data_IF_347936631625
#
_entry.id   IF_347936631625
#
_cell.length_a   1.000
_cell.length_b   1.000
_cell.length_c   1.000
_cell.angle_alpha   90.00
_cell.angle_beta   90.00
_cell.angle_gamma   90.00
#
_symmetry.space_group_name_H-M   'P 1'
#
loop_
_entity.id
_entity.type
_entity.pdbx_description
1 polymer ?
#
# COMPACT_ATOMS: atom_id res chain seq x y z
N UNK A 1 -0.44 3.23 34.52
CA UNK A 1 -1.75 3.09 33.62
C UNK A 1 -2.22 2.11 32.91
N UNK A 2 -2.97 1.31 33.10
CA UNK A 2 -3.12 0.05 32.31
C UNK A 2 -2.98 -0.14 31.05
N UNK A 3 -1.84 -1.09 30.24
CA UNK A 3 -1.93 -1.33 29.15
C UNK A 3 -2.47 -2.16 28.60
N UNK A 4 -3.30 -3.40 29.22
CA UNK A 4 -4.12 -4.59 28.78
C UNK A 4 -5.79 -4.71 28.67
N UNK A 5 -6.38 -3.07 29.09
CA UNK A 5 -7.87 -3.20 28.32
C UNK A 5 -7.68 -3.20 26.81
N UNK A 6 -8.45 -4.89 26.24
CA UNK A 6 -9.47 -4.72 24.98
C UNK A 6 -9.92 -4.06 24.95
N UNK A 7 -9.88 -3.25 23.79
CA UNK A 7 -11.00 -2.19 23.45
C UNK A 7 -11.76 -2.57 22.19
N UNK A 8 -12.82 -1.92 21.83
CA UNK A 8 -14.04 -2.33 20.44
C UNK A 8 -13.64 -0.74 19.56
N UNK A 9 -13.62 -1.11 18.63
CA UNK A 9 -13.25 0.77 17.35
C UNK A 9 -14.34 0.99 17.96
N UNK A 10 -14.46 2.23 17.90
CA UNK A 10 -15.04 3.52 17.92
C UNK A 10 -15.49 3.79 15.97
N UNK A 11 -16.62 4.20 15.35
CA UNK A 11 -16.91 4.42 14.15
C UNK A 11 -15.76 5.20 13.93
N UNK A 12 -15.33 5.80 14.50
CA UNK A 12 -14.10 7.15 13.94
C UNK A 12 -13.04 6.00 13.98
N UNK A 13 -12.94 5.39 15.02
CA UNK A 13 -11.06 4.70 14.32
C UNK A 13 -11.65 4.04 13.50
N UNK A 14 -12.39 3.24 13.26
CA UNK A 14 -12.42 2.28 12.27
C UNK A 14 -12.51 2.90 10.99
N UNK A 15 -13.06 3.63 10.95
CA UNK A 15 -13.25 4.81 9.72
C UNK A 15 -11.90 5.90 9.14
N UNK A 16 -11.23 6.10 10.36
CA UNK A 16 -9.35 6.35 10.23
C UNK A 16 -8.71 5.25 9.78
N UNK A 17 -8.95 3.78 10.39
CA UNK A 17 -8.46 2.68 9.49
C UNK A 17 -8.65 2.37 8.21
N UNK A 18 -9.64 2.36 7.79
CA UNK A 18 -10.52 2.09 6.66
C UNK A 18 -9.67 3.43 5.37
N UNK A 19 -9.90 4.35 5.88
CA UNK A 19 -9.14 5.64 5.11
C UNK A 19 -8.30 5.69 4.32
N UNK A 20 -7.22 4.87 5.91
CA UNK A 20 -5.24 4.90 4.98
C UNK A 20 -5.52 3.66 4.84
N UNK A 21 -6.11 2.36 5.14
CA UNK A 21 -5.75 0.97 4.81
C UNK A 21 -5.97 0.70 3.39
N UNK A 22 -7.29 1.07 3.07
CA UNK A 22 -7.91 0.62 1.89
C UNK A 22 -7.44 0.60 0.56
N UNK A 23 -6.97 1.32 -0.08
CA UNK A 23 -5.71 1.34 -0.93
C UNK A 23 -4.75 0.25 -0.92
N UNK A 24 -3.43 0.38 0.13
CA UNK A 24 -2.93 -0.23 0.08
C UNK A 24 -3.20 -1.76 0.63
N UNK A 25 -4.34 -2.05 0.70
CA UNK A 25 -5.10 -3.28 1.04
C UNK A 25 -5.82 -3.68 -0.28
N UNK A 26 -6.43 -3.05 -0.93
CA UNK A 26 -6.67 -3.33 -2.75
C UNK A 26 -5.37 -3.72 -3.31
N UNK A 27 -4.01 -2.78 -3.30
CA UNK A 27 -3.16 -2.99 -4.01
C UNK A 27 -2.44 -4.68 -3.47
N UNK A 28 -2.71 -4.96 -2.48
CA UNK A 28 -1.78 -5.93 -2.00
C UNK A 28 -3.25 -7.40 -2.46
N UNK A 29 -4.27 -7.41 -2.12
CA UNK A 29 -4.89 -8.00 -2.47
C UNK A 29 -5.02 -7.94 -4.33
N UNK A 30 -5.03 -7.33 -5.35
CA UNK A 30 -4.63 -7.02 -6.56
C UNK A 30 -3.53 -8.00 -6.52
N UNK A 31 -2.00 -8.18 -5.78
CA UNK A 31 -0.85 -9.33 -6.43
C UNK A 31 -1.25 -10.17 -6.57
N UNK A 32 -2.70 -10.80 -5.21
CA UNK A 32 -3.28 -12.41 -5.60
C UNK A 32 -3.90 -12.58 -6.80
N UNK A 33 -4.43 -12.04 -6.47
CA UNK A 33 -5.92 -12.12 -7.91
C UNK A 33 -5.73 -11.44 -9.04
N UNK A 34 -5.00 -10.43 -9.30
CA UNK A 34 -4.89 -9.74 -11.03
C UNK A 34 -6.08 -9.20 -11.26
N UNK A 35 -7.24 -8.78 -10.42
CA UNK A 35 -8.82 -8.39 -10.81
C UNK A 35 -9.07 -7.06 -9.69
N UNK A 36 -9.28 -5.76 -10.34
CA UNK A 36 -9.10 -4.94 -9.04
C UNK A 36 -10.38 -4.76 -8.80
N UNK A 37 -11.70 -4.77 -9.40
CA UNK A 37 -12.67 -5.06 -8.71
C UNK A 37 -13.29 -5.90 -7.66
N UNK A 38 -12.36 -7.41 -7.67
CA UNK A 38 -12.46 -8.31 -7.12
C UNK A 38 -11.46 -8.01 -5.78
N UNK A 39 -10.37 -7.39 -6.21
CA UNK A 39 -9.39 -6.69 -4.88
C UNK A 39 -10.52 -5.80 -4.24
N UNK A 40 -11.07 -4.91 -4.49
CA UNK A 40 -11.93 -3.97 -3.81
C UNK A 40 -12.69 -4.97 -3.09
N UNK A 41 -13.87 -5.65 -3.55
CA UNK A 41 -14.74 -6.60 -2.86
C UNK A 41 -14.41 -7.37 -2.02
N UNK A 42 -13.05 -8.47 -1.94
CA UNK A 42 -12.13 -8.75 -0.90
C UNK A 42 -11.84 -7.78 0.23
N UNK A 43 -11.41 -6.72 -0.14
CA UNK A 43 -11.09 -5.83 1.01
C UNK A 43 -12.09 -5.02 1.74
N UNK A 44 -13.63 -4.74 1.39
CA UNK A 44 -14.61 -4.52 1.59
C UNK A 44 -15.39 -5.27 2.51
N UNK A 45 -15.44 -6.94 1.80
CA UNK A 45 -15.99 -7.69 3.27
C UNK A 45 -15.08 -8.29 4.78
N UNK A 46 -13.86 -7.81 4.18
CA UNK A 46 -12.78 -7.72 5.61
C UNK A 46 -12.92 -7.27 6.67
N UNK A 47 -13.57 -5.57 5.61
CA UNK A 47 -13.91 -4.46 6.68
C UNK A 47 -15.11 -4.88 7.14
N UNK A 48 -16.16 -5.51 6.34
CA UNK A 48 -17.48 -5.47 7.25
C UNK A 48 -17.62 -7.12 8.52
N UNK A 49 -16.89 -7.90 8.04
CA UNK A 49 -16.57 -8.61 8.56
C UNK A 49 -16.00 -8.44 9.90
N UNK A 50 -14.78 -7.50 9.95
CA UNK A 50 -13.92 -7.26 11.26
C UNK A 50 -15.44 -5.93 12.19
N UNK A 51 -15.96 -5.24 11.27
CA UNK A 51 -17.00 -4.09 12.49
C UNK A 51 -18.07 -5.15 12.95
N UNK A 52 -18.50 -6.38 12.03
CA UNK A 52 -19.75 -7.17 12.18
C UNK A 52 -19.26 -7.88 13.59
N UNK A 53 -18.21 -9.12 13.41
CA UNK A 53 -17.30 -9.40 14.78
C UNK A 53 -16.97 -8.56 15.96
N UNK A 54 -17.05 -7.23 15.78
CA UNK A 54 -16.18 -6.73 16.89
C UNK A 54 -15.03 -6.83 17.50
N UNK A 55 -14.06 -7.47 16.07
CA UNK A 55 -12.58 -7.69 16.39
C UNK A 55 -12.28 -6.92 17.02
N UNK A 56 -11.82 -7.34 18.58
CA UNK A 56 -11.15 -6.74 20.07
C UNK A 56 -9.87 -6.36 19.36
N UNK A 57 -9.40 -5.58 20.13
CA UNK A 57 -7.56 -4.80 19.70
C UNK A 57 -7.03 -4.15 20.75
N UNK A 58 -5.48 -4.61 21.10
CA UNK A 58 -4.41 -3.92 22.29
C UNK A 58 -4.21 -2.53 21.28
N UNK A 59 -3.79 -2.33 20.33
CA UNK A 59 -2.85 -1.57 20.31
C UNK A 59 -3.22 -1.46 18.66
N UNK A 60 -3.14 -0.04 17.58
CA UNK A 60 -2.91 0.39 16.41
C UNK A 60 -2.30 -0.63 15.55
N UNK A 61 -1.03 -0.81 15.61
CA UNK A 61 -0.31 -1.91 14.91
C UNK A 61 -0.71 -3.39 14.90
N UNK A 62 -1.29 -3.29 16.29
CA UNK A 62 -2.22 -5.06 15.91
C UNK A 62 -3.27 -5.17 15.05
N UNK A 63 -4.09 -4.46 14.83
CA UNK A 63 -5.03 -3.95 14.29
C UNK A 63 -4.86 -3.63 12.37
N UNK A 64 -3.80 -3.20 12.71
CA UNK A 64 -3.43 -3.13 10.84
C UNK A 64 -2.62 -4.24 10.53
N UNK A 65 -2.26 -4.82 11.07
CA UNK A 65 -1.24 -6.44 10.33
C UNK A 65 -2.40 -7.68 10.55
N UNK A 66 -3.55 -7.29 11.52
CA UNK A 66 -4.80 -7.91 11.30
C UNK A 66 -5.53 -7.78 10.47
N UNK A 67 -6.15 -6.41 9.85
CA UNK A 67 -5.85 -6.31 8.36
C UNK A 67 -5.39 -7.18 6.73
N UNK A 68 -4.39 -6.71 7.14
CA UNK A 68 -3.01 -7.14 6.13
C UNK A 68 -3.15 -8.50 6.32
N UNK A 69 -3.43 -9.19 7.41
CA UNK A 69 -3.55 -10.70 7.36
C UNK A 69 -4.66 -11.58 7.13
N UNK A 70 -5.57 -10.73 7.11
CA UNK A 70 -7.31 -10.91 6.25
C UNK A 70 -7.23 -11.16 5.10
N UNK A 71 -6.77 -9.55 4.40
CA UNK A 71 -7.14 -9.34 3.24
C UNK A 71 -6.18 -10.63 2.51
N UNK A 72 -5.01 -11.09 2.80
CA UNK A 72 -3.80 -12.09 1.94
C UNK A 72 -4.77 -13.17 2.29
N UNK A 73 -5.23 -13.80 3.56
CA UNK A 73 -5.88 -14.60 3.63
C UNK A 73 -7.18 -15.21 2.71
N UNK A 74 -8.43 -14.16 2.41
CA UNK A 74 -9.13 -14.14 1.60
C UNK A 74 -8.95 -14.20 0.28
N UNK A 75 -7.83 -13.59 0.05
CA UNK A 75 -7.29 -13.46 -1.56
C UNK A 75 -6.66 -14.81 -1.78
N UNK A 76 -5.78 -15.72 -0.46
CA UNK A 76 -5.59 -16.66 -1.17
C UNK A 76 -6.64 -18.31 -1.26
N UNK A 77 -7.68 -18.01 -0.11
CA UNK A 77 -9.05 -18.34 -0.21
C UNK A 77 -10.11 -18.67 -1.80
N UNK A 78 -10.17 -17.31 -2.19
CA UNK A 78 -10.37 -16.89 -3.62
C UNK A 78 -9.65 -18.10 -4.64
N UNK A 79 -7.81 -17.68 -4.57
CA UNK A 79 -7.63 -17.86 -5.25
C UNK A 79 -7.51 -20.05 -5.15
N UNK A 80 -7.42 -20.12 -4.06
CA UNK A 80 -7.96 -21.74 -3.56
C UNK A 80 -9.50 -22.19 -4.05
N UNK A 81 -10.70 -21.71 -3.88
CA UNK A 81 -11.51 -21.79 -4.50
C UNK A 81 -12.05 -21.54 -5.88
N UNK A 82 -10.83 -20.99 -6.56
CA UNK A 82 -10.93 -20.83 -8.23
C UNK A 82 -10.11 -22.40 -8.99
N UNK A 83 -9.02 -22.00 -8.20
CA UNK A 83 -7.76 -23.31 -8.86
C UNK A 83 -8.43 -24.74 -8.58
N UNK A 84 -9.13 -24.92 -7.60
CA UNK A 84 -10.05 -25.98 -7.20
C UNK A 84 -11.05 -25.91 -8.53
N UNK A 85 -11.49 -25.38 -8.98
CA UNK A 85 -12.09 -25.44 -10.43
C UNK A 85 -11.49 -25.04 -12.16
N UNK A 86 -10.52 -24.60 -11.72
CA UNK A 86 -9.41 -24.56 -12.70
C UNK A 86 -7.80 -25.06 -12.80
N UNK A 87 -7.63 -26.38 -12.98
CA UNK A 87 -6.32 -26.62 -12.42
C UNK A 87 -5.40 -26.52 -12.96
N UNK A 88 -5.42 -25.90 -14.24
CA UNK A 88 -4.37 -25.08 -15.34
C UNK A 88 -3.95 -24.33 -14.93
N UNK A 89 -3.74 -23.06 -14.16
CA UNK A 89 -3.65 -21.58 -14.09
C UNK A 89 -1.77 -21.52 -13.38
N UNK A 90 -1.83 -22.65 -12.35
CA UNK A 90 -1.08 -22.03 -11.64
C UNK A 90 -0.29 -23.65 -10.51
N UNK A 91 0.99 -23.14 -10.48
CA UNK A 91 1.47 -24.43 -10.00
C UNK A 91 1.33 -24.40 -8.77
N UNK A 92 1.41 -25.11 -7.86
CA UNK A 92 1.71 -25.85 -6.82
C UNK A 92 2.54 -24.53 -5.59
N UNK A 93 3.71 -24.38 -6.57
CA UNK A 93 5.30 -23.74 -6.00
C UNK A 93 4.73 -22.47 -5.65
N UNK A 94 3.92 -21.48 -6.85
CA UNK A 94 3.69 -20.68 -6.66
C UNK A 94 2.43 -19.84 -5.77
N UNK A 95 1.81 -21.39 -5.26
CA UNK A 95 1.06 -20.95 -4.73
C UNK A 95 1.47 -21.03 -3.05
N UNK A 96 2.63 -21.74 -2.69
CA UNK A 96 3.08 -22.00 -1.66
C UNK A 96 4.19 -20.90 -1.56
N UNK A 97 4.95 -20.06 -1.84
CA UNK A 97 5.78 -18.82 -2.12
C UNK A 97 4.90 -17.48 -1.70
N UNK A 98 3.79 -17.70 -2.04
CA UNK A 98 2.59 -16.26 -2.04
C UNK A 98 2.34 -16.65 -0.38
N UNK A 99 1.80 -18.28 0.18
CA UNK A 99 1.88 -18.33 1.43
C UNK A 99 2.48 -17.63 2.57
N UNK A 100 3.89 -17.63 2.25
CA UNK A 100 4.84 -17.52 3.37
C UNK A 100 4.99 -16.43 4.06
N UNK A 101 4.94 -16.09 5.24
CA UNK A 101 4.97 -14.77 6.03
C UNK A 101 5.73 -13.73 5.66
N UNK A 102 6.83 -14.54 5.26
CA UNK A 102 7.99 -13.41 4.83
C UNK A 102 7.49 -12.53 3.68
N UNK A 103 7.16 -13.24 2.73
CA UNK A 103 6.95 -12.79 1.47
C UNK A 103 5.68 -11.89 1.69
N UNK A 104 4.90 -11.73 2.31
CA UNK A 104 3.35 -11.00 2.48
C UNK A 104 4.00 -9.97 3.70
N UNK A 105 4.46 -10.06 4.31
CA UNK A 105 5.16 -8.62 5.50
C UNK A 105 6.65 -8.11 4.05
N UNK A 106 6.92 -8.07 3.29
CA UNK A 106 7.90 -7.73 2.67
C UNK A 106 7.25 -7.10 1.82
N UNK A 107 5.84 -7.32 1.65
CA UNK A 107 4.93 -6.76 0.02
C UNK A 107 3.94 -5.79 0.99
N UNK A 108 3.91 -6.42 2.32
CA UNK A 108 3.02 -4.89 3.14
C UNK A 108 3.80 -3.61 3.22
N UNK A 109 5.05 -3.80 3.79
CA UNK A 109 5.53 -3.08 3.92
C UNK A 109 5.92 -1.89 2.56
N UNK A 110 6.65 -2.81 1.48
CA UNK A 110 7.08 -2.24 -0.16
C UNK A 110 5.54 -1.24 -0.40
N UNK A 111 4.09 -1.92 -0.06
CA UNK A 111 3.25 -1.02 -0.49
C UNK A 111 2.99 0.26 -0.21
N UNK A 112 3.01 0.11 1.50
CA UNK A 112 2.71 1.03 2.39
C UNK A 112 3.98 2.43 2.10
N UNK A 113 5.48 1.84 1.84
CA UNK A 113 6.35 2.91 1.51
C UNK A 113 5.70 3.75 0.40
N UNK A 114 5.68 2.92 -0.74
CA UNK A 114 5.37 3.17 -2.02
C UNK A 114 3.67 4.32 -1.93
N UNK A 115 2.58 3.82 -1.39
CA UNK A 115 1.81 4.62 -0.93
C UNK A 115 2.18 5.78 -0.17
N UNK A 116 3.34 5.78 0.65
CA UNK A 116 3.97 7.09 1.36
C UNK A 116 4.51 7.52 0.35
N UNK A 117 5.09 7.39 -0.75
CA UNK A 117 6.28 8.17 -1.01
C UNK A 117 5.10 8.62 -2.26
N UNK A 118 4.07 7.77 -2.90
CA UNK A 118 3.03 9.11 -3.66
C UNK A 118 2.39 9.93 -3.23
N UNK A 119 1.28 9.82 -2.14
CA UNK A 119 1.02 11.04 -1.40
C UNK A 119 2.20 11.93 -1.03
N UNK A 120 3.63 11.36 -0.55
CA UNK A 120 4.03 12.84 -0.82
C UNK A 120 4.52 13.14 -2.27
N UNK A 121 4.51 12.54 -3.04
CA UNK A 121 4.46 12.97 -4.65
C UNK A 121 3.55 14.00 -4.73
N UNK A 122 2.55 13.77 -4.43
CA UNK A 122 0.98 14.24 -4.99
C UNK A 122 0.97 15.60 -4.60
N UNK A 123 1.69 16.50 -3.15
CA UNK A 123 2.00 17.29 -2.82
C UNK A 123 2.76 18.29 -3.10
N UNK A 124 3.76 17.83 -4.39
CA UNK A 124 4.46 18.36 -4.75
C UNK A 124 3.93 19.19 -6.11
N UNK A 125 4.42 20.45 -6.90
CA UNK A 125 3.72 21.43 -7.81
C UNK A 125 4.21 20.35 -8.77
N UNK A 126 2.64 20.32 -10.10
CA UNK A 126 2.99 19.22 -11.08
C UNK A 126 4.27 18.88 -11.76
N UNK A 127 5.02 19.76 -12.21
CA UNK A 127 6.47 19.74 -12.93
C UNK A 127 7.66 19.03 -12.05
N UNK A 128 7.40 19.42 -10.30
CA UNK A 128 8.12 18.77 -9.91
C UNK A 128 8.02 17.18 -9.38
N UNK A 129 6.80 16.89 -9.38
CA UNK A 129 5.97 15.52 -9.31
C UNK A 129 7.00 14.48 -10.34
N UNK A 130 6.62 15.17 -11.55
CA UNK A 130 6.56 14.74 -12.74
C UNK A 130 8.53 14.22 -13.09
N UNK A 131 9.18 15.11 -12.46
CA UNK A 131 10.58 14.97 -12.83
C UNK A 131 11.09 13.98 -11.37
N UNK A 132 10.25 14.03 -10.34
CA UNK A 132 10.23 13.11 -8.95
C UNK A 132 9.97 11.24 -9.50
N UNK A 133 9.05 11.25 -10.31
CA UNK A 133 8.10 10.20 -10.82
C UNK A 133 9.07 9.47 -12.03
N UNK A 134 9.98 10.19 -12.86
CA UNK A 134 10.92 9.79 -14.23
C UNK A 134 11.97 9.44 -13.28
N UNK A 135 12.67 10.34 -11.99
CA UNK A 135 13.68 9.79 -11.38
C UNK A 135 13.62 8.86 -10.48
N UNK A 136 12.44 8.37 -9.97
CA UNK A 136 11.91 7.22 -9.12
C UNK A 136 12.12 6.28 -10.38
N UNK A 137 11.90 5.65 -11.46
CA UNK A 137 11.97 5.11 -12.61
C UNK A 137 13.11 5.17 -13.25
N UNK A 138 14.24 5.54 -12.55
CA UNK A 138 15.57 5.71 -13.22
C UNK A 138 16.20 6.29 -14.20
N UNK A 139 15.18 7.02 -14.55
CA UNK A 139 15.46 7.98 -15.62
C UNK A 139 16.79 8.92 -15.47
N UNK A 140 17.91 9.10 -15.98
CA UNK A 140 18.93 10.50 -16.07
C UNK A 140 18.22 11.62 -16.20
N UNK A 141 18.73 12.43 -15.74
CA UNK A 141 18.62 14.22 -15.82
C UNK A 141 18.47 14.48 -17.06
N UNK A 142 18.92 14.29 -17.87
CA UNK A 142 18.78 13.91 -19.75
C UNK A 142 17.79 13.53 -20.36
N UNK A 143 17.74 12.02 -19.88
CA UNK A 143 16.31 11.63 -20.48
C UNK A 143 15.06 12.25 -19.93
N UNK A 144 15.00 12.77 -18.45
CA UNK A 144 13.72 13.35 -17.83
C UNK A 144 13.92 14.91 -18.85
N UNK A 145 14.75 15.54 -19.26
CA UNK A 145 14.94 17.00 -20.04
C UNK A 145 13.93 16.57 -21.35
N UNK A 146 14.69 15.46 -21.90
CA UNK A 146 14.20 15.05 -23.27
C UNK A 146 12.70 14.67 -22.84
N UNK A 147 12.68 13.96 -21.94
CA UNK A 147 10.93 14.08 -22.48
C UNK A 147 9.86 14.72 -21.56
N UNK A 148 10.35 15.66 -21.04
CA UNK A 148 9.59 16.77 -20.20
C UNK A 148 9.89 17.99 -21.00
N UNK A 149 10.57 18.21 -22.42
CA UNK A 149 10.85 18.86 -23.31
C UNK A 149 10.78 20.44 -22.58
N UNK A 150 12.21 20.10 -21.85
CA UNK A 150 12.91 21.38 -20.91
C UNK A 150 14.14 21.10 -20.85
N UNK A 151 15.21 22.16 -20.33
CA UNK A 151 16.99 22.07 -20.29
C UNK A 151 16.74 21.21 -18.79
N UNK A 152 18.00 20.68 -19.34
CA UNK A 152 18.79 19.73 -18.03
C UNK A 152 18.88 20.46 -16.81
N UNK A 153 19.47 21.73 -16.74
CA UNK A 153 19.08 22.71 -15.73
C UNK A 153 17.78 22.83 -15.13
N UNK A 154 16.85 22.88 -16.00
CA UNK A 154 15.31 23.12 -15.40
C UNK A 154 14.80 21.91 -14.48
N UNK A 155 15.34 20.24 -15.16
CA UNK A 155 15.51 19.31 -14.27
C UNK A 155 15.61 18.83 -13.15
N UNK A 156 17.23 19.40 -12.88
CA UNK A 156 17.77 19.67 -11.79
C UNK A 156 17.35 21.04 -10.53
N UNK A 157 16.73 21.99 -11.05
CA UNK A 157 16.01 23.16 -10.37
C UNK A 157 14.64 22.09 -9.96
N UNK A 158 13.74 21.74 -10.43
CA UNK A 158 12.68 20.68 -10.39
C UNK A 158 13.01 19.91 -9.34
N UNK A 159 13.53 19.13 -9.56
CA UNK A 159 14.22 18.08 -8.34
C UNK A 159 14.88 18.44 -6.96
N UNK A 160 15.38 19.79 -6.95
CA UNK A 160 16.11 20.63 -6.11
C UNK A 160 14.46 21.10 -5.31
N UNK A 161 13.85 21.70 -5.52
CA UNK A 161 12.85 22.26 -5.33
C UNK A 161 11.95 21.20 -4.55
N UNK A 162 11.76 19.87 -5.30
CA UNK A 162 10.98 18.68 -4.72
C UNK A 162 12.17 18.21 -3.38
N UNK A 163 13.29 17.86 -3.46
CA UNK A 163 13.86 17.48 -2.18
C UNK A 163 13.87 18.23 -0.79
N UNK A 164 13.19 19.72 -1.51
CA UNK A 164 13.40 20.83 0.00
C UNK A 164 11.98 20.68 0.56
N UNK A 165 10.99 20.24 -0.95
CA UNK A 165 9.81 20.02 -0.23
C UNK A 165 9.89 19.03 0.78
N UNK A 166 9.54 17.47 0.40
CA UNK A 166 9.59 16.45 0.78
C UNK A 166 10.52 15.80 2.22
N UNK A 167 12.28 16.57 2.14
CA UNK A 167 12.86 16.79 3.55
C UNK A 167 11.69 17.90 4.78
N UNK A 168 11.31 18.62 4.17
CA UNK A 168 10.64 19.36 5.06
C UNK A 168 9.43 18.36 5.63
N UNK A 169 8.88 17.82 4.83
CA UNK A 169 7.49 17.00 5.01
C UNK A 169 7.83 15.74 5.79
N UNK A 170 8.90 15.32 5.62
CA UNK A 170 9.32 13.68 6.37
C UNK A 170 9.87 13.89 7.90
N UNK A 171 10.05 15.17 7.90
CA UNK A 171 10.33 15.89 9.62
C UNK A 171 8.67 15.97 9.78
N UNK A 172 7.47 15.86 9.37
CA UNK A 172 6.26 15.91 9.91
C UNK A 172 5.69 14.28 9.58
N UNK A 173 5.97 13.42 8.77
CA UNK A 173 5.48 12.45 8.53
C UNK A 173 6.17 11.06 9.63
N UNK A 174 7.47 11.31 10.03
CA UNK A 174 8.09 10.76 11.43
C UNK A 174 8.90 10.04 10.61
N UNK A 175 9.20 10.00 9.47
CA UNK A 175 10.54 9.47 8.66
C UNK A 175 11.53 10.00 8.89
N UNK A 176 12.07 9.15 9.95
CA UNK A 176 12.98 9.94 10.75
C UNK A 176 14.29 8.42 10.88
#
# INVERSE_FOLDING_TARGET
MDQNKTHELTMKEFENIFNRLYESLCLIANKYVNDLALSEDIVQDVFIKAWENKVPFKNKNKIEGFFYTAVKNKSLDFLRSKYAKDVETYSSEDLETLQTESYFLREAVIIEASSLVERALELLPDKCAEAMRLSIESYTNKEIADEMDISVNTVKDHKKVAYKKLRKMSGYLGIT
#
